data_IF_615504106216
#
_entry.id   IF_615504106216
#
_cell.length_a   1.000
_cell.length_b   1.000
_cell.length_c   1.000
_cell.angle_alpha   90.00
_cell.angle_beta   90.00
_cell.angle_gamma   90.00
#
_symmetry.space_group_name_H-M   'P 1'
#
loop_
_entity.id
_entity.type
_entity.pdbx_description
1 polymer ?
#
# COMPACT_ATOMS: atom_id res chain seq x y z
N UNK A 1 3.16 49.62 -17.30
CA UNK A 1 2.54 48.73 -17.87
C UNK A 1 2.84 47.32 -18.26
N UNK A 2 4.06 47.23 -19.49
CA UNK A 2 4.64 46.04 -19.80
C UNK A 2 5.33 45.57 -18.52
N UNK A 3 5.61 45.86 -17.06
CA UNK A 3 5.90 44.89 -16.29
C UNK A 3 4.99 44.28 -15.60
N UNK A 4 3.90 44.56 -15.62
CA UNK A 4 2.91 43.65 -15.05
C UNK A 4 2.31 42.78 -16.05
N UNK A 5 2.38 42.24 -17.11
CA UNK A 5 2.04 41.74 -18.18
C UNK A 5 3.05 40.61 -17.84
N UNK A 6 3.95 40.54 -17.59
CA UNK A 6 5.07 39.71 -17.90
C UNK A 6 5.14 39.06 -16.85
N UNK A 7 4.92 39.88 -15.40
CA UNK A 7 4.41 38.69 -14.00
C UNK A 7 3.69 37.74 -14.02
N UNK A 8 2.36 37.90 -15.02
CA UNK A 8 1.23 37.40 -15.43
C UNK A 8 1.64 35.75 -16.02
N UNK A 9 2.54 36.43 -17.03
CA UNK A 9 2.53 35.08 -17.88
C UNK A 9 3.48 34.15 -17.32
N UNK A 10 4.47 34.94 -16.41
CA UNK A 10 5.60 33.94 -15.91
C UNK A 10 4.63 32.88 -15.01
N UNK A 11 2.91 33.95 -13.77
CA UNK A 11 3.06 32.93 -12.69
C UNK A 11 1.75 31.99 -13.43
N UNK A 12 1.61 31.86 -14.90
CA UNK A 12 0.61 31.26 -15.53
C UNK A 12 1.74 30.17 -16.09
N UNK A 13 2.52 30.54 -16.56
CA UNK A 13 3.92 28.96 -17.20
C UNK A 13 4.30 28.54 -16.01
N UNK A 14 4.46 29.15 -14.72
CA UNK A 14 4.99 27.83 -13.66
C UNK A 14 3.33 27.02 -13.02
N UNK A 15 2.45 27.70 -12.99
CA UNK A 15 1.13 27.29 -12.72
C UNK A 15 1.15 25.61 -13.57
N UNK A 16 1.04 25.85 -15.07
CA UNK A 16 0.38 24.98 -16.11
C UNK A 16 2.07 24.06 -15.93
N UNK A 17 2.99 24.33 -15.69
CA UNK A 17 3.95 23.28 -15.60
C UNK A 17 3.88 22.55 -13.86
N UNK A 18 3.84 23.19 -13.38
CA UNK A 18 3.31 21.92 -11.88
C UNK A 18 2.02 20.98 -12.64
N UNK A 19 1.14 21.48 -12.52
CA UNK A 19 -0.22 20.67 -12.99
C UNK A 19 0.20 19.86 -14.06
N UNK A 20 1.12 20.04 -15.12
CA UNK A 20 1.37 18.90 -15.80
C UNK A 20 2.32 17.83 -15.32
N UNK A 21 3.26 18.55 -14.37
CA UNK A 21 4.27 17.48 -13.78
C UNK A 21 3.44 16.80 -12.58
N UNK A 22 2.27 17.48 -12.05
CA UNK A 22 1.37 16.77 -11.48
C UNK A 22 0.73 14.93 -12.05
N UNK A 23 0.24 15.64 -13.23
CA UNK A 23 -0.29 14.47 -13.79
C UNK A 23 0.64 13.77 -14.43
N UNK A 24 1.64 13.90 -14.79
CA UNK A 24 2.77 12.90 -15.18
C UNK A 24 3.42 12.18 -13.80
N UNK A 25 3.45 12.33 -12.92
CA UNK A 25 3.97 11.84 -11.49
C UNK A 25 2.21 11.13 -11.30
N UNK A 26 0.86 11.50 -11.35
CA UNK A 26 0.12 10.55 -10.98
C UNK A 26 -0.02 9.16 -12.19
N UNK A 27 0.09 9.51 -13.40
CA UNK A 27 0.21 8.55 -14.24
C UNK A 27 1.61 7.46 -14.09
N UNK A 28 2.46 7.83 -13.86
CA UNK A 28 3.64 7.24 -13.34
C UNK A 28 3.49 6.38 -11.78
N UNK A 29 2.38 6.53 -11.32
CA UNK A 29 2.54 6.50 -9.82
C UNK A 29 1.40 5.31 -10.03
N UNK A 30 0.80 5.14 -10.63
CA UNK A 30 -0.22 3.88 -10.82
C UNK A 30 0.20 3.20 -12.04
N UNK A 31 1.29 3.08 -13.06
CA UNK A 31 2.11 2.55 -13.44
C UNK A 31 2.72 1.64 -12.34
N UNK A 32 3.59 2.30 -11.77
CA UNK A 32 4.21 1.54 -10.74
C UNK A 32 3.56 0.85 -9.92
N UNK A 33 1.79 1.02 -9.07
CA UNK A 33 1.17 0.26 -8.19
C UNK A 33 1.02 -0.95 -9.81
N UNK A 34 0.40 -0.94 -10.77
CA UNK A 34 -0.12 -2.00 -11.29
C UNK A 34 1.02 -3.23 -12.02
N UNK A 35 1.89 -2.36 -11.87
CA UNK A 35 3.15 -3.05 -12.06
C UNK A 35 3.60 -4.18 -11.03
N UNK A 36 3.38 -3.43 -9.30
CA UNK A 36 3.43 -3.96 -8.14
C UNK A 36 2.36 -5.44 -8.30
N UNK A 37 1.25 -5.20 -8.48
CA UNK A 37 -0.08 -5.98 -8.59
C UNK A 37 0.82 -7.22 -9.58
N UNK A 38 1.03 -6.94 -10.44
CA UNK A 38 1.17 -7.92 -11.21
C UNK A 38 2.47 -8.88 -11.22
N UNK A 39 2.89 -8.49 -9.82
CA UNK A 39 4.67 -8.93 -10.07
C UNK A 39 4.58 -10.31 -8.32
N UNK A 40 5.02 -11.81 -8.84
CA UNK A 40 5.30 -12.67 -8.36
C UNK A 40 6.54 -12.51 -6.81
N UNK A 41 7.01 -11.99 -7.22
CA UNK A 41 8.23 -11.58 -6.46
C UNK A 41 8.07 -10.89 -5.58
N UNK A 42 8.00 -11.36 -4.06
CA UNK A 42 8.68 -10.70 -3.10
C UNK A 42 8.69 -9.08 -2.71
N UNK A 43 10.42 -9.63 -3.00
CA UNK A 43 11.30 -8.51 -3.44
C UNK A 43 11.01 -7.68 -4.08
N UNK A 44 10.40 -7.67 -5.32
CA UNK A 44 10.54 -7.07 -6.64
C UNK A 44 9.12 -5.97 -5.80
N UNK A 45 8.42 -6.78 -5.43
CA UNK A 45 7.02 -5.63 -4.92
C UNK A 45 7.21 -5.29 -3.87
N UNK A 46 7.60 -5.17 -2.66
CA UNK A 46 8.49 -4.27 -1.74
C UNK A 46 9.38 -3.19 -2.77
N UNK A 47 10.05 -3.22 -3.20
CA UNK A 47 10.39 -2.23 -4.71
C UNK A 47 9.71 -1.23 -4.75
N UNK A 48 9.05 -2.17 -5.86
CA UNK A 48 7.55 -0.94 -6.28
C UNK A 48 6.79 -0.65 -5.15
N UNK A 49 6.50 -0.73 -4.23
CA UNK A 49 6.12 -0.29 -2.93
C UNK A 49 6.15 0.88 -2.80
N UNK A 50 7.81 0.69 -2.08
CA UNK A 50 8.77 2.10 -1.77
C UNK A 50 8.54 3.22 -2.74
N UNK A 51 8.64 2.89 -4.06
CA UNK A 51 8.72 3.46 -5.11
C UNK A 51 6.67 4.62 -5.87
N UNK A 52 6.14 3.36 -4.78
CA UNK A 52 4.87 4.08 -5.38
C UNK A 52 4.64 5.26 -4.42
N UNK A 53 5.03 5.22 -2.97
CA UNK A 53 4.46 5.52 -1.92
C UNK A 53 5.86 7.24 -1.98
N UNK A 54 7.00 6.96 -2.84
CA UNK A 54 7.57 8.28 -2.91
C UNK A 54 7.11 9.01 -4.46
N UNK A 55 6.68 8.12 -5.40
CA UNK A 55 5.69 9.34 -5.78
C UNK A 55 5.01 9.89 -5.58
N UNK A 56 3.66 8.99 -4.61
CA UNK A 56 2.44 9.83 -4.21
C UNK A 56 3.11 10.51 -3.21
N UNK A 57 4.03 10.85 -2.54
CA UNK A 57 4.37 11.92 -1.82
C UNK A 57 4.56 13.16 -2.82
N UNK A 58 5.83 12.82 -4.06
CA UNK A 58 5.50 13.84 -4.84
C UNK A 58 4.45 14.41 -5.38
N UNK A 59 3.31 13.83 -5.62
CA UNK A 59 2.28 14.13 -6.17
C UNK A 59 1.54 15.01 -5.42
N UNK A 60 1.50 14.85 -4.19
CA UNK A 60 0.95 15.84 -3.16
C UNK A 60 1.66 17.15 -3.02
N UNK A 61 3.09 16.64 -2.80
CA UNK A 61 3.78 18.17 -2.98
C UNK A 61 3.57 18.97 -4.48
N UNK A 62 3.56 18.03 -5.29
CA UNK A 62 3.30 19.04 -6.64
C UNK A 62 1.97 19.88 -6.56
N UNK A 63 0.89 18.73 -6.40
CA UNK A 63 -0.63 19.33 -6.17
C UNK A 63 -0.51 20.49 -4.94
N UNK A 64 -0.21 20.58 -3.84
CA UNK A 64 -0.12 21.77 -2.84
C UNK A 64 0.71 23.18 -3.96
N UNK A 65 1.76 22.77 -4.35
CA UNK A 65 2.23 23.80 -5.38
C UNK A 65 1.22 24.51 -6.10
N UNK A 66 0.47 23.80 -6.99
CA UNK A 66 0.03 24.09 -7.84
C UNK A 66 -1.40 24.50 -7.37
N UNK A 67 -1.93 24.63 -6.50
CA UNK A 67 -2.90 25.15 -5.70
C UNK A 67 -2.35 26.08 -5.58
N UNK A 68 -1.29 26.29 -4.44
CA UNK A 68 -0.37 28.03 -4.41
C UNK A 68 -0.31 28.65 -5.39
N UNK A 69 0.38 28.20 -6.73
CA UNK A 69 0.25 28.57 -8.14
C UNK A 69 -0.94 29.80 -8.63
N UNK A 70 -2.03 28.68 -8.56
CA UNK A 70 -3.32 28.85 -8.69
C UNK A 70 -3.63 30.07 -8.05
N UNK A 71 -3.98 30.66 -6.88
CA UNK A 71 -4.16 30.95 -6.19
C UNK A 71 -3.59 32.48 -6.34
N UNK A 72 -1.69 32.63 -6.05
CA UNK A 72 -1.23 33.56 -6.60
C UNK A 72 -1.64 34.24 -8.07
N UNK A 73 -1.71 33.55 -8.80
CA UNK A 73 -2.33 33.88 -10.45
C UNK A 73 -3.22 34.36 -10.21
N UNK A 74 -4.33 33.91 -10.08
CA UNK A 74 -5.70 34.43 -9.67
C UNK A 74 -5.74 35.87 -8.71
N UNK A 75 -5.31 35.57 -7.62
CA UNK A 75 -4.71 37.13 -7.05
C UNK A 75 -4.47 38.37 -7.83
N UNK A 76 -3.57 37.85 -8.75
CA UNK A 76 -2.98 38.70 -9.83
C UNK A 76 -3.67 39.67 -11.03
N UNK A 77 -4.35 38.10 -11.09
CA UNK A 77 -6.05 38.15 -12.03
C UNK A 77 -6.79 39.71 -11.59
N UNK A 78 -7.41 39.57 -10.34
CA UNK A 78 -8.05 40.14 -10.07
C UNK A 78 -7.63 41.52 -9.88
N UNK A 79 -6.31 41.91 -9.58
CA UNK A 79 -5.74 43.32 -9.46
C UNK A 79 -5.70 44.04 -10.67
N UNK A 80 -5.68 43.09 -11.65
CA UNK A 80 -5.60 43.83 -13.11
C UNK A 80 -7.00 43.82 -13.97
N UNK A 81 -8.16 43.21 -12.63
CA UNK A 81 -10.03 43.32 -13.14
C UNK A 81 -10.18 42.44 -14.27
N UNK A 82 -9.10 41.25 -14.47
CA UNK A 82 -9.67 39.90 -15.37
C UNK A 82 -10.20 39.39 -14.46
N UNK A 83 -10.71 38.11 -15.05
CA UNK A 83 -11.71 37.12 -14.65
C UNK A 83 -10.67 36.16 -14.14
N UNK A 84 -11.03 35.65 -13.02
CA UNK A 84 -10.57 34.57 -12.11
C UNK A 84 -10.63 33.08 -12.69
N UNK A 85 -11.63 32.80 -13.36
CA UNK A 85 -12.09 31.49 -13.75
C UNK A 85 -11.01 30.73 -14.35
N UNK A 86 -10.16 31.05 -14.78
CA UNK A 86 -8.86 30.03 -15.17
C UNK A 86 -7.83 29.58 -14.08
N UNK A 87 -7.86 30.57 -13.22
CA UNK A 87 -6.57 31.00 -12.55
C UNK A 87 -7.45 29.65 -10.93
N UNK A 88 -8.88 29.63 -10.87
CA UNK A 88 -9.47 28.99 -9.87
C UNK A 88 -9.74 27.63 -10.35
N UNK A 89 -9.83 27.48 -11.99
CA UNK A 89 -9.92 26.19 -12.50
C UNK A 89 -8.63 25.57 -12.06
N UNK A 90 -7.52 26.02 -12.30
CA UNK A 90 -6.32 25.67 -12.16
C UNK A 90 -6.03 25.18 -10.71
N UNK A 91 -6.17 25.81 -9.46
CA UNK A 91 -6.26 25.37 -8.48
C UNK A 91 -7.10 24.25 -7.87
N UNK A 92 -8.16 23.93 -8.82
CA UNK A 92 -8.96 22.99 -8.24
C UNK A 92 -8.15 21.60 -8.67
N UNK A 93 -7.77 21.89 -10.03
CA UNK A 93 -6.93 20.58 -10.39
C UNK A 93 -5.76 20.32 -9.46
N UNK A 94 -5.43 21.33 -8.79
CA UNK A 94 -4.20 20.80 -8.35
C UNK A 94 -4.63 20.44 -6.72
N UNK A 95 -5.76 20.71 -6.25
CA UNK A 95 -6.45 19.84 -5.20
C UNK A 95 -6.85 18.19 -5.67
N UNK A 96 -7.56 18.57 -7.00
CA UNK A 96 -7.88 16.79 -7.34
C UNK A 96 -6.90 16.20 -6.96
N UNK A 97 -5.66 16.62 -8.08
CA UNK A 97 -4.42 15.96 -7.69
C UNK A 97 -4.09 15.76 -6.56
N UNK A 98 -3.64 16.62 -5.88
CA UNK A 98 -3.19 16.31 -4.95
C UNK A 98 -4.14 15.17 -3.66
N UNK A 99 -5.52 15.23 -3.81
CA UNK A 99 -6.42 14.44 -3.43
C UNK A 99 -6.27 12.96 -4.08
N UNK A 100 -5.88 13.07 -5.11
CA UNK A 100 -5.54 11.47 -5.69
C UNK A 100 -4.15 10.86 -5.10
N UNK A 101 -3.01 11.79 -5.24
CA UNK A 101 -2.23 11.09 -4.24
C UNK A 101 -1.84 10.41 -3.35
N UNK A 102 -3.05 11.34 -2.03
CA UNK A 102 -3.31 10.62 -0.97
C UNK A 102 -4.17 9.59 -1.11
N UNK A 103 -5.09 9.61 -1.77
CA UNK A 103 -6.49 8.26 -1.90
C UNK A 103 -5.23 7.38 -2.91
N UNK A 104 -4.63 7.60 -3.54
CA UNK A 104 -3.71 6.10 -4.17
C UNK A 104 -2.74 5.56 -3.38
N UNK A 105 -2.28 6.37 -2.49
CA UNK A 105 -1.62 5.86 -1.29
C UNK A 105 -1.96 5.36 0.00
N UNK A 106 -2.79 6.02 0.67
CA UNK A 106 -4.03 5.52 1.39
C UNK A 106 -4.72 4.13 1.35
N UNK A 107 -5.52 3.77 -0.14
CA UNK A 107 -5.84 2.83 -0.68
C UNK A 107 -4.87 1.59 -1.01
N UNK A 108 -3.70 1.76 -2.29
CA UNK A 108 -2.96 0.95 -2.13
C UNK A 108 -2.27 0.23 -0.85
N UNK A 109 -1.95 0.96 0.31
CA UNK A 109 -1.90 0.59 1.83
C UNK A 109 -2.80 -0.26 2.45
N UNK A 110 -4.48 0.01 2.11
CA UNK A 110 -5.17 -0.16 2.62
C UNK A 110 -5.49 -2.04 1.71
N UNK A 111 -5.53 -1.64 0.64
CA UNK A 111 -5.65 -2.79 -0.49
C UNK A 111 -4.45 -3.97 0.05
N UNK A 112 -3.21 -3.35 0.10
CA UNK A 112 -2.19 -4.59 0.98
C UNK A 112 -1.85 -5.23 1.99
N UNK A 113 -2.58 -4.22 3.38
CA UNK A 113 -2.82 -4.59 4.29
C UNK A 113 -4.04 -5.21 4.47
N UNK A 114 -4.81 -5.52 3.14
CA UNK A 114 -5.82 -6.52 3.13
C UNK A 114 -5.30 -7.57 2.65
N UNK A 115 -5.25 -7.89 1.88
CA UNK A 115 -4.48 -8.68 1.19
C UNK A 115 -2.97 -9.83 1.69
N UNK A 116 -2.59 -8.97 2.37
CA UNK A 116 -1.76 -9.44 3.31
C UNK A 116 -2.32 -10.03 3.96
N UNK A 117 -3.48 -9.67 5.10
CA UNK A 117 -3.97 -10.39 5.99
C UNK A 117 -4.98 -11.36 4.97
N UNK A 118 -5.01 -11.50 3.86
CA UNK A 118 -5.45 -12.64 2.90
C UNK A 118 -4.77 -13.29 2.45
N UNK A 119 -3.29 -13.07 2.95
CA UNK A 119 -2.27 -13.93 2.07
C UNK A 119 -1.77 -14.98 2.40
N UNK A 120 -1.56 -14.68 3.77
CA UNK A 120 -1.04 -16.11 4.80
C UNK A 120 -1.84 -17.16 5.15
N UNK A 121 -1.80 -18.28 4.35
CA UNK A 121 -2.58 -18.94 3.99
C UNK A 121 -2.95 -19.77 5.37
N UNK A 122 -3.80 -19.02 6.49
CA UNK A 122 -4.04 -20.16 7.24
C UNK A 122 -5.49 -21.13 6.94
N UNK A 123 -4.98 -22.14 7.43
CA UNK A 123 -6.01 -23.77 6.94
C UNK A 123 -7.16 -22.76 7.50
N UNK A 124 -8.77 -23.23 6.79
CA UNK A 124 -9.85 -23.14 7.42
C UNK A 124 -10.24 -23.61 8.68
N UNK A 125 -9.62 -23.46 9.83
CA UNK A 125 -9.88 -24.51 11.30
C UNK A 125 -10.95 -25.34 11.15
N UNK A 126 -11.24 -26.56 11.56
CA UNK A 126 -12.24 -26.68 12.21
C UNK A 126 -13.08 -26.40 13.34
N UNK A 127 -14.54 -25.84 13.47
CA UNK A 127 -15.32 -25.42 14.31
C UNK A 127 -16.34 -26.71 14.88
N UNK A 128 -16.51 -26.55 15.87
CA UNK A 128 -17.46 -27.68 16.57
C UNK A 128 -18.45 -26.64 17.59
N UNK A 129 -19.34 -26.20 17.05
CA UNK A 129 -20.16 -25.54 17.80
C UNK A 129 -19.61 -23.68 17.89
N UNK A 130 -19.29 -23.18 16.83
CA UNK A 130 -18.67 -22.20 16.74
C UNK A 130 -17.30 -21.97 17.10
N UNK A 131 -16.61 -22.57 17.91
CA UNK A 131 -15.07 -23.15 18.68
C UNK A 131 -14.69 -23.43 17.59
N UNK A 132 -13.50 -22.85 17.91
CA UNK A 132 -12.06 -23.26 17.27
C UNK A 132 -11.26 -24.64 17.43
N UNK A 133 -11.11 -25.81 16.77
CA UNK A 133 -10.61 -26.57 17.81
C UNK A 133 -9.04 -26.70 17.02
N UNK A 134 -7.97 -26.84 17.79
CA UNK A 134 -6.76 -26.85 17.42
C UNK A 134 -6.42 -28.26 17.71
N UNK A 135 -5.38 -29.29 16.79
CA UNK A 135 -5.12 -30.53 17.25
C UNK A 135 -3.97 -30.10 18.83
N UNK A 136 -3.70 -31.15 19.54
CA UNK A 136 -3.49 -31.43 20.54
C UNK A 136 -1.96 -31.67 19.83
N UNK A 137 -1.18 -31.20 20.87
CA UNK A 137 0.35 -30.86 20.61
C UNK A 137 0.49 -32.47 21.25
N UNK A 138 1.51 -33.03 20.75
CA UNK A 138 1.89 -33.82 20.98
C UNK A 138 3.92 -33.93 21.14
N UNK A 139 4.79 -34.39 21.81
CA UNK A 139 6.21 -34.15 21.66
C UNK A 139 6.97 -35.83 20.74
N UNK A 140 6.93 -35.37 19.66
CA UNK A 140 7.43 -36.22 18.84
C UNK A 140 8.53 -36.78 17.54
N UNK A 141 9.05 -37.52 17.11
CA UNK A 141 10.58 -37.47 16.23
C UNK A 141 9.91 -37.71 15.19
N UNK A 142 8.97 -38.41 14.88
CA UNK A 142 8.57 -38.66 13.77
C UNK A 142 8.30 -38.01 12.57
N UNK A 143 9.04 -36.90 12.15
CA UNK A 143 9.00 -35.29 11.32
C UNK A 143 10.43 -34.93 11.00
N UNK A 144 11.14 -35.34 11.97
CA UNK A 144 12.54 -34.75 12.35
C UNK A 144 13.47 -35.02 10.88
N UNK A 145 13.20 -35.14 9.96
CA UNK A 145 13.88 -35.77 8.59
C UNK A 145 14.15 -34.04 8.12
N UNK A 146 15.61 -34.05 7.43
CA UNK A 146 16.34 -32.95 7.63
C UNK A 146 17.50 -32.27 7.91
N UNK A 147 17.90 -31.45 7.23
CA UNK A 147 18.78 -29.97 8.37
C UNK A 147 18.07 -29.52 9.38
N UNK A 148 18.73 -29.83 10.90
CA UNK A 148 17.65 -28.59 11.70
C UNK A 148 18.64 -27.27 11.78
N UNK A 149 17.71 -26.22 12.22
CA UNK A 149 17.81 -24.89 12.01
C UNK A 149 18.93 -24.64 13.03
N UNK A 150 20.30 -24.44 12.94
CA UNK A 150 21.20 -23.95 13.49
C UNK A 150 20.71 -22.49 14.80
N UNK A 151 20.86 -23.11 15.98
CA UNK A 151 20.95 -22.22 17.43
C UNK A 151 21.63 -21.61 17.54
N UNK A 152 23.03 -21.71 16.95
CA UNK A 152 24.26 -20.63 17.13
C UNK A 152 24.23 -19.40 16.91
N UNK A 153 24.81 -18.70 18.23
CA UNK A 153 24.00 -16.91 18.27
C UNK A 153 22.81 -16.76 19.07
N UNK A 154 22.22 -17.72 19.38
CA UNK A 154 20.54 -17.03 20.10
C UNK A 154 20.87 -17.49 21.11
N UNK A 155 20.27 -16.48 22.06
CA UNK A 155 19.98 -16.41 23.71
C UNK A 155 19.02 -16.72 24.05
N UNK A 156 18.72 -17.57 25.17
CA UNK A 156 17.48 -18.78 25.86
C UNK A 156 16.48 -18.13 25.31
N UNK A 157 16.34 -16.63 25.55
CA UNK A 157 15.03 -15.99 25.44
C UNK A 157 14.10 -15.99 24.10
N UNK A 158 15.47 -15.79 23.02
CA UNK A 158 14.72 -15.67 21.88
C UNK A 158 14.55 -16.83 20.59
N UNK A 159 15.39 -18.29 22.07
CA UNK A 159 14.80 -19.18 21.45
C UNK A 159 13.52 -20.19 21.68
N UNK A 160 13.46 -19.91 23.11
CA UNK A 160 11.94 -19.81 23.83
C UNK A 160 10.86 -18.79 22.81
N UNK A 161 10.95 -17.56 22.11
CA UNK A 161 10.13 -16.74 21.64
C UNK A 161 10.16 -17.41 20.00
N UNK A 162 11.04 -17.65 19.49
CA UNK A 162 11.12 -18.48 17.91
C UNK A 162 10.22 -19.96 18.30
N UNK A 163 10.73 -20.53 19.42
CA UNK A 163 9.34 -21.87 19.30
C UNK A 163 8.19 -21.84 19.46
N UNK A 164 7.76 -20.72 20.46
CA UNK A 164 6.38 -20.40 20.18
C UNK A 164 5.54 -19.75 19.30
N UNK A 165 6.69 -19.12 18.96
CA UNK A 165 6.16 -18.42 17.33
C UNK A 165 6.08 -19.51 16.09
N UNK A 166 7.09 -20.53 15.84
CA UNK A 166 6.87 -21.89 15.12
C UNK A 166 5.91 -22.57 15.42
N UNK A 167 5.58 -22.87 16.58
CA UNK A 167 4.43 -23.91 17.24
C UNK A 167 3.47 -23.63 16.72
N UNK A 168 2.99 -21.46 17.16
CA UNK A 168 1.81 -21.22 16.70
C UNK A 168 1.42 -21.29 15.36
N UNK A 169 2.65 -20.90 14.17
CA UNK A 169 2.56 -21.18 12.82
C UNK A 169 2.53 -22.47 12.35
N UNK A 170 2.42 -23.19 12.92
CA UNK A 170 3.16 -24.92 12.38
C UNK A 170 0.89 -25.14 12.73
N UNK A 171 0.58 -25.18 13.66
CA UNK A 171 -0.84 -25.23 14.58
C UNK A 171 -1.93 -24.92 13.32
N UNK A 172 -1.56 -23.46 12.72
CA UNK A 172 -2.24 -22.85 11.56
C UNK A 172 -2.42 -23.50 10.45
N UNK A 173 -0.95 -23.79 9.95
CA UNK A 173 -1.02 -24.64 8.80
C UNK A 173 -1.46 -25.51 8.51
N UNK A 174 -1.83 -26.69 9.84
CA UNK A 174 -2.43 -27.96 9.77
C UNK A 174 -3.52 -27.83 10.57
N UNK A 175 -4.22 -26.60 10.50
CA UNK A 175 -5.73 -26.29 11.08
C UNK A 175 -6.42 -27.11 10.03
N UNK A 176 -6.29 -26.94 8.96
CA UNK A 176 -7.38 -27.65 7.52
C UNK A 176 -7.78 -29.26 7.76
N UNK A 177 -6.63 -30.04 8.44
CA UNK A 177 -6.79 -31.28 8.34
C UNK A 177 -7.95 -31.92 8.92
N UNK A 178 -7.75 -31.46 10.56
CA UNK A 178 -9.12 -32.17 10.68
C UNK A 178 -9.95 -31.96 10.20
N UNK A 179 -10.78 -30.81 9.71
CA UNK A 179 -11.64 -30.06 8.91
C UNK A 179 -11.89 -31.31 7.94
N UNK A 180 -10.74 -31.45 6.93
CA UNK A 180 -10.93 -32.49 5.80
C UNK A 180 -10.91 -33.73 6.05
N UNK A 181 -10.71 -34.22 7.63
CA UNK A 181 -10.96 -35.60 7.59
C UNK A 181 -11.94 -35.79 7.98
N UNK A 182 -12.88 -34.71 9.18
CA UNK A 182 -14.02 -34.87 9.02
C UNK A 182 -15.41 -35.13 8.38
N UNK A 183 -14.87 -34.09 6.88
CA UNK A 183 -15.92 -33.85 6.16
C UNK A 183 -15.87 -35.18 5.24
N UNK A 184 -14.06 -35.66 5.03
CA UNK A 184 -14.20 -37.32 4.58
C UNK A 184 -15.00 -38.36 5.31
N UNK A 185 -14.85 -38.12 6.59
CA UNK A 185 -15.69 -39.38 7.14
C UNK A 185 -17.09 -38.96 7.00
N UNK A 186 -17.48 -37.71 6.97
CA UNK A 186 -19.10 -37.44 7.04
C UNK A 186 -19.59 -37.95 5.76
N UNK A 187 -18.63 -38.12 4.23
CA UNK A 187 -19.03 -38.52 2.99
C UNK A 187 -18.85 -39.93 2.90
N UNK A 188 -17.89 -40.64 3.60
CA UNK A 188 -18.12 -41.59 3.60
C UNK A 188 -19.08 -42.80 3.93
N UNK A 189 -19.69 -42.18 5.09
CA UNK A 189 -20.82 -42.72 5.99
C UNK A 189 -21.91 -42.79 5.65
#
# INVERSE_FOLDING_TARGET
MATTDASILRARTVTRALLLATFVIGALNAAVYFAGVLQANANAVGILFVLFIGLAALQVLLGLGTVIAGVVYGLRMRREGESMATAMGMAFLGVAGAAGGVVGGVGGVGLLALSAGMGGAWGRPLRIRGRVRHPELRAGSDWTEGDRPSVEGLDAPTCAALEALWLHDAQKEHASVPAFARVAWTLIA
#
